data_IF_431227103689
#
_entry.id   IF_431227103689
#
_cell.length_a   1.000
_cell.length_b   1.000
_cell.length_c   1.000
_cell.angle_alpha   90.00
_cell.angle_beta   90.00
_cell.angle_gamma   90.00
#
_symmetry.space_group_name_H-M   'P 1'
#
loop_
_entity.id
_entity.type
_entity.pdbx_description
1 polymer ?
#
# COMPACT_ATOMS: atom_id res chain seq x y z
N UNK A 1 -7.20 -14.95 10.82
CA UNK A 1 -6.41 -15.81 10.22
C UNK A 1 -5.84 -15.30 9.15
N UNK A 2 -6.05 -14.33 7.97
CA UNK A 2 -6.01 -14.49 7.19
C UNK A 2 -4.78 -14.47 6.45
N UNK A 3 -4.77 -15.32 5.13
CA UNK A 3 -3.74 -15.35 3.91
C UNK A 3 -2.96 -13.97 3.54
N UNK A 4 -3.04 -12.94 4.55
CA UNK A 4 -2.65 -11.87 4.41
C UNK A 4 -1.25 -12.13 5.78
N UNK A 5 -0.86 -12.96 6.97
CA UNK A 5 -0.19 -13.01 8.26
C UNK A 5 0.96 -13.52 8.44
N UNK A 6 1.23 -14.36 6.68
CA UNK A 6 1.96 -14.89 6.62
C UNK A 6 3.10 -14.54 5.32
N UNK A 7 2.16 -13.24 4.97
CA UNK A 7 3.73 -12.38 3.54
C UNK A 7 4.02 -11.55 4.20
N UNK A 8 2.90 -10.87 5.43
CA UNK A 8 3.45 -9.54 6.45
C UNK A 8 4.20 -9.74 7.04
N UNK A 9 5.15 -11.13 7.30
CA UNK A 9 6.77 -11.56 8.37
C UNK A 9 7.41 -10.03 9.25
N UNK A 10 7.24 -9.01 8.83
CA UNK A 10 8.20 -7.89 9.02
C UNK A 10 7.41 -6.49 8.82
N UNK A 11 5.78 -6.33 8.00
CA UNK A 11 5.20 -5.40 8.34
C UNK A 11 4.91 -4.71 9.56
N UNK A 12 6.00 -3.50 10.13
CA UNK A 12 5.52 -2.99 11.36
C UNK A 12 4.34 -2.60 11.41
N UNK A 13 3.27 -2.73 12.25
CA UNK A 13 1.42 -2.76 12.15
C UNK A 13 2.11 -1.23 12.55
N UNK A 14 1.69 -0.45 11.34
CA UNK A 14 1.29 0.74 11.58
C UNK A 14 1.05 1.51 12.59
N UNK A 15 1.15 1.94 13.47
CA UNK A 15 0.68 2.57 14.91
C UNK A 15 -0.53 3.27 14.04
N UNK A 16 -1.85 3.12 13.89
CA UNK A 16 -3.08 3.35 13.21
C UNK A 16 -3.58 5.08 13.63
N UNK A 17 -3.10 5.55 15.07
CA UNK A 17 -3.64 6.60 15.44
C UNK A 17 -2.75 7.40 14.98
N UNK A 18 -1.56 7.58 14.59
CA UNK A 18 -0.68 8.67 14.02
C UNK A 18 -0.59 8.15 13.03
N UNK A 19 -0.81 7.00 12.23
CA UNK A 19 -1.19 6.91 10.63
C UNK A 19 -2.92 8.53 10.20
N UNK A 20 -3.44 7.82 11.29
CA UNK A 20 -4.93 8.95 11.03
C UNK A 20 -4.51 10.54 11.44
N UNK A 21 -3.83 10.75 11.96
CA UNK A 21 -3.48 12.29 12.35
C UNK A 21 -2.76 12.35 11.10
N UNK A 22 -1.89 11.89 10.48
CA UNK A 22 -0.90 12.51 8.99
C UNK A 22 -2.05 12.31 8.15
N UNK A 23 -2.59 11.52 8.00
CA UNK A 23 -3.91 11.39 6.59
C UNK A 23 -5.53 12.18 6.92
N UNK A 24 -5.38 12.77 8.22
CA UNK A 24 -6.50 12.97 8.27
C UNK A 24 -7.21 13.95 7.48
N UNK A 25 -6.44 14.75 6.85
CA UNK A 25 -6.79 16.20 6.15
C UNK A 25 -6.76 15.99 4.55
N UNK A 26 -6.46 14.00 3.83
CA UNK A 26 -6.46 12.96 3.06
C UNK A 26 -8.29 12.33 3.17
N UNK A 27 -8.61 12.29 3.97
CA UNK A 27 -9.80 11.95 4.38
C UNK A 27 -10.54 12.20 3.78
N UNK A 28 -12.20 11.52 3.39
CA UNK A 28 -13.43 12.71 3.53
C UNK A 28 -14.21 12.18 4.53
N UNK A 29 -15.31 13.48 4.78
CA UNK A 29 -15.96 13.22 5.81
C UNK A 29 -16.62 11.87 5.84
N UNK A 30 -16.48 11.48 7.33
CA UNK A 30 -17.17 9.47 7.19
C UNK A 30 -16.06 8.52 6.35
N UNK A 31 -15.28 8.76 6.12
CA UNK A 31 -14.31 7.77 5.62
C UNK A 31 -13.39 7.14 6.98
N UNK A 32 -13.40 6.27 6.73
CA UNK A 32 -12.35 5.52 7.80
C UNK A 32 -11.54 4.51 7.95
N UNK A 33 -10.05 4.89 8.41
CA UNK A 33 -9.07 3.53 7.99
C UNK A 33 -9.76 2.43 8.37
N UNK A 34 -9.40 1.13 7.76
CA UNK A 34 -9.84 -0.05 8.07
C UNK A 34 -8.48 -0.75 8.90
N UNK A 35 -7.33 -0.62 7.46
CA UNK A 35 -5.71 -1.37 7.59
C UNK A 35 -5.18 -0.27 7.39
N UNK A 36 -3.79 -0.55 7.64
CA UNK A 36 -2.56 -0.06 6.89
C UNK A 36 -1.81 -0.58 7.11
N UNK A 37 -0.88 -0.70 5.78
CA UNK A 37 0.82 -1.35 5.54
C UNK A 37 1.74 -0.46 5.19
N UNK A 38 2.71 -0.63 6.39
CA UNK A 38 3.84 0.20 5.77
C UNK A 38 5.00 -0.48 5.08
N UNK A 39 5.30 -0.38 3.79
CA UNK A 39 6.56 -1.71 3.21
C UNK A 39 7.26 -0.50 2.49
N UNK A 40 8.47 -0.67 3.39
CA UNK A 40 10.23 -0.14 3.08
C UNK A 40 8.93 1.93 3.39
N UNK A 41 9.25 2.79 1.96
CA UNK A 41 8.88 3.65 2.24
C UNK A 41 7.44 4.21 1.76
N UNK A 42 6.72 3.08 1.44
CA UNK A 42 5.36 3.31 0.65
C UNK A 42 4.53 2.81 2.05
N UNK A 43 3.65 3.52 1.74
CA UNK A 43 2.32 3.55 2.76
C UNK A 43 0.96 2.93 2.06
N UNK A 44 0.37 2.11 2.25
CA UNK A 44 -1.10 1.19 1.71
C UNK A 44 -1.87 1.45 3.06
N UNK A 45 -2.73 2.31 2.44
CA UNK A 45 -4.22 2.55 3.85
C UNK A 45 -4.93 2.14 2.88
N UNK A 46 -6.07 1.12 3.22
CA UNK A 46 -7.78 0.53 3.26
C UNK A 46 -8.33 1.37 4.20
N UNK A 47 -8.92 2.11 3.07
CA UNK A 47 -10.08 2.83 3.78
C UNK A 47 -11.73 2.00 3.81
N UNK A 48 -12.84 2.22 4.61
CA UNK A 48 -14.05 1.93 3.90
C UNK A 48 -14.56 2.08 2.19
N UNK A 49 -13.38 3.26 1.97
CA UNK A 49 -14.19 3.82 0.26
C UNK A 49 -13.33 3.47 -0.83
N UNK A 50 -12.07 3.44 0.11
CA UNK A 50 -10.95 3.11 -1.26
C UNK A 50 -9.17 2.99 -0.88
N UNK A 51 -8.47 2.40 -1.74
CA UNK A 51 -7.27 2.40 -0.94
C UNK A 51 -6.34 3.72 -1.91
N UNK A 52 -5.47 3.68 -0.51
CA UNK A 52 -5.06 4.92 -0.47
C UNK A 52 -3.46 4.41 -0.97
N UNK A 53 -2.34 4.65 -1.55
CA UNK A 53 -1.07 4.63 -1.73
C UNK A 53 -0.53 5.74 -1.42
N UNK A 54 0.49 5.54 -0.97
CA UNK A 54 1.43 6.85 -0.28
C UNK A 54 3.01 6.07 -1.10
N UNK A 55 3.51 7.59 -1.67
CA UNK A 55 4.66 6.83 -2.23
C UNK A 55 5.77 7.70 -1.81
N UNK A 56 6.70 7.64 -1.31
CA UNK A 56 7.63 8.17 -1.41
C UNK A 56 8.73 8.42 -1.89
N UNK A 57 9.15 9.40 -3.29
CA UNK A 57 9.51 9.65 -4.27
C UNK A 57 11.18 10.25 -3.84
N UNK A 58 12.33 10.23 -4.70
CA UNK A 58 13.37 10.88 -5.22
C UNK A 58 14.36 9.83 -3.87
N UNK A 59 15.69 10.22 -4.00
CA UNK A 59 16.70 10.19 -2.94
C UNK A 59 16.61 11.09 -1.86
N UNK A 60 15.91 12.05 -1.49
CA UNK A 60 15.56 13.13 -0.49
C UNK A 60 14.67 12.57 0.15
N UNK A 61 13.54 11.74 -0.25
CA UNK A 61 12.50 11.17 0.30
C UNK A 61 11.13 12.12 0.24
N UNK A 62 11.28 13.48 0.13
CA UNK A 62 10.49 14.78 0.03
C UNK A 62 9.49 15.50 -0.87
N UNK A 63 9.70 14.04 -1.63
CA UNK A 63 8.22 13.94 -2.94
C UNK A 63 7.57 12.97 -2.56
N UNK A 64 6.32 13.59 -1.92
CA UNK A 64 5.32 12.22 -1.74
C UNK A 64 3.95 12.73 -2.89
N UNK A 65 3.80 11.05 -3.64
CA UNK A 65 2.66 11.14 -4.16
C UNK A 65 1.67 10.30 -3.60
N UNK A 66 0.34 10.59 -3.43
CA UNK A 66 -0.82 10.33 -2.70
C UNK A 66 -1.66 9.60 -4.16
N UNK A 67 -2.03 8.75 -4.15
CA UNK A 67 -2.96 7.89 -5.17
C UNK A 67 -4.03 7.64 -4.70
N UNK A 68 -5.26 7.81 -4.86
CA UNK A 68 -6.37 7.37 -4.47
C UNK A 68 -6.64 6.54 -5.51
N UNK A 69 -7.20 5.42 -5.01
CA UNK A 69 -8.05 4.06 -6.28
C UNK A 69 -9.80 3.95 -5.33
N UNK A 70 -10.30 4.56 -5.83
CA UNK A 70 -11.97 4.05 -5.23
C UNK A 70 -11.98 2.55 -5.32
N UNK A 71 -12.53 1.72 -5.09
CA UNK A 71 -12.93 0.04 -4.53
C UNK A 71 -13.75 0.00 -5.89
N UNK A 72 -14.53 0.47 -6.05
CA UNK A 72 -15.70 0.27 -7.45
C UNK A 72 -15.09 0.87 -8.55
N UNK A 73 -13.76 1.38 -8.98
CA UNK A 73 -13.08 1.79 -9.98
C UNK A 73 -11.66 0.29 -10.18
N UNK A 74 -11.70 -0.23 -9.60
CA UNK A 74 -10.66 -1.78 -9.58
C UNK A 74 -11.90 -3.05 -10.25
N UNK A 75 -11.18 -3.61 -11.06
CA UNK A 75 -11.44 -4.23 -12.05
C UNK A 75 -11.06 -6.08 -11.23
N UNK A 76 -9.90 -5.73 -11.19
CA UNK A 76 -9.29 -7.04 -10.98
C UNK A 76 -7.87 -6.74 -10.38
N UNK A 77 -7.06 -7.37 -9.50
CA UNK A 77 -6.14 -7.61 -9.09
C UNK A 77 -5.27 -8.70 -9.24
N UNK A 78 -3.58 -9.20 -9.17
CA UNK A 78 -2.97 -9.76 -8.87
C UNK A 78 -2.22 -9.70 -8.11
N UNK A 79 -1.61 -10.88 -7.12
CA UNK A 79 -0.52 -10.87 -6.72
C UNK A 79 0.64 -11.58 -6.62
N UNK A 80 1.59 -11.49 -7.36
CA UNK A 80 2.56 -12.53 -7.56
C UNK A 80 3.52 -12.48 -5.96
N UNK A 81 3.73 -13.52 -5.98
CA UNK A 81 4.72 -13.78 -4.81
C UNK A 81 6.10 -14.38 -5.06
N UNK A 82 7.64 -14.12 -5.14
CA UNK A 82 8.84 -15.06 -4.82
C UNK A 82 8.53 -16.30 -4.37
N UNK A 83 9.14 -17.03 -4.56
CA UNK A 83 9.18 -18.44 -3.41
C UNK A 83 10.13 -18.26 -2.19
N UNK A 84 10.30 -19.41 -1.91
CA UNK A 84 10.17 -19.85 -0.12
C UNK A 84 11.43 -18.69 0.26
N UNK A 85 12.20 -18.01 -0.31
CA UNK A 85 12.95 -17.22 0.07
C UNK A 85 13.21 -15.81 -0.34
N UNK A 86 12.83 -15.12 -1.34
CA UNK A 86 12.36 -13.97 -1.65
C UNK A 86 11.02 -12.57 -1.13
N UNK A 87 11.22 -12.50 -0.72
CA UNK A 87 9.93 -11.41 -0.38
C UNK A 87 9.44 -10.51 -1.18
N UNK A 88 10.67 -10.54 -2.37
CA UNK A 88 9.98 -9.52 -3.40
C UNK A 88 8.20 -9.98 -3.78
N UNK A 89 7.66 -9.43 -3.93
CA UNK A 89 5.98 -9.83 -3.89
C UNK A 89 5.52 -8.57 -4.94
N UNK A 90 5.17 -9.14 -6.10
CA UNK A 90 4.48 -8.17 -7.17
C UNK A 90 2.82 -7.99 -6.72
N UNK A 91 2.21 -6.63 -6.57
CA UNK A 91 0.89 -6.38 -6.90
C UNK A 91 0.36 -5.32 -8.21
N UNK A 92 -0.44 -6.06 -8.82
CA UNK A 92 -0.73 -5.76 -10.06
C UNK A 92 -2.51 -5.04 -9.71
N UNK A 93 -3.06 -3.77 -9.89
CA UNK A 93 -4.19 -3.28 -10.13
C UNK A 93 -4.58 -3.25 -11.28
N UNK A 94 -5.97 -3.27 -11.81
CA UNK A 94 -6.44 -2.77 -13.26
C UNK A 94 -7.43 -2.33 -12.71
N UNK A 95 -7.33 -0.83 -13.29
CA UNK A 95 -8.27 0.26 -12.91
C UNK A 95 -8.83 0.36 -14.15
N UNK A 96 -10.43 0.89 -14.02
CA UNK A 96 -11.73 1.10 -15.14
C UNK A 96 -11.09 2.51 -15.49
N UNK A 97 -10.63 2.32 -17.60
CA UNK A 97 -10.24 3.10 -17.95
C UNK A 97 -8.97 3.68 -17.85
N UNK A 98 -7.83 2.14 -17.41
CA UNK A 98 -7.00 2.37 -17.60
C UNK A 98 -6.30 1.00 -18.16
N UNK A 99 -5.35 1.00 -19.68
CA UNK A 99 -5.10 0.00 -20.33
C UNK A 99 -4.27 -0.61 -19.38
N UNK A 100 -2.81 -0.31 -18.74
CA UNK A 100 -1.90 -0.78 -17.58
C UNK A 100 -2.29 -0.63 -16.39
N UNK A 101 -1.93 -1.69 -15.42
CA UNK A 101 -2.25 -1.85 -14.30
C UNK A 101 -1.28 -1.08 -13.45
N UNK A 102 -1.83 -0.59 -12.55
CA UNK A 102 -0.98 0.15 -11.29
C UNK A 102 -0.29 -0.91 -10.78
N UNK A 103 0.94 -0.86 -11.03
CA UNK A 103 1.86 -1.76 -10.41
C UNK A 103 2.72 -1.34 -8.96
N UNK A 104 2.94 -2.33 -7.81
CA UNK A 104 3.92 -2.14 -6.96
C UNK A 104 4.44 -2.67 -6.20
N UNK A 105 5.77 -3.39 -6.41
CA UNK A 105 6.77 -4.24 -5.89
C UNK A 105 6.95 -3.70 -4.37
N UNK A 106 7.05 -5.14 -3.57
CA UNK A 106 7.01 -5.36 -2.40
C UNK A 106 8.57 -5.83 -2.15
N UNK A 107 9.27 -5.32 -2.54
CA UNK A 107 11.34 -5.74 -2.33
C UNK A 107 11.30 -6.07 -0.55
N UNK A 108 12.16 -6.43 0.01
CA UNK A 108 12.53 -6.11 1.50
C UNK A 108 14.40 -5.69 1.18
N UNK A 109 13.66 -4.09 1.16
CA UNK A 109 14.87 -3.24 1.26
C UNK A 109 15.53 -4.10 2.50
N UNK A 110 16.35 -5.08 2.58
CA UNK A 110 17.70 -5.26 3.35
C UNK A 110 18.17 -3.48 3.73
N UNK A 111 18.03 -2.61 4.76
CA UNK A 111 18.63 -1.69 5.18
C UNK A 111 20.09 -2.82 6.07
N UNK A 112 20.97 -3.10 5.34
CA UNK A 112 22.51 -3.12 5.29
C UNK A 112 22.96 -1.85 5.15
N UNK A 113 22.92 -1.33 7.10
CA UNK A 113 24.33 0.22 6.90
C UNK A 113 23.71 0.29 8.73
#
# INVERSE_FOLDING_TARGET
MGLFDGIIGNASEVNLEKLQEEVKDLLTPNETIKNAYKIIRDTFIFTDKRLILIDKQGVTGKKTQYHSIPYKSILHFSVETAGTFDLDAELKIWVSGSELPIQKNFNKSTNMS
#
